data_IF_237332696297
#
_entry.id   IF_237332696297
#
_cell.length_a   1.000
_cell.length_b   1.000
_cell.length_c   1.000
_cell.angle_alpha   90.00
_cell.angle_beta   90.00
_cell.angle_gamma   90.00
#
_symmetry.space_group_name_H-M   'P 1'
#
loop_
_entity.id
_entity.type
_entity.pdbx_description
1 polymer ?
#
# COMPACT_ATOMS: atom_id res chain seq x y z
N UNK A 1 -8.03 4.27 9.53
CA UNK A 1 -6.88 4.12 9.90
C UNK A 1 -7.13 3.87 11.55
N UNK A 2 -6.73 3.05 12.09
CA UNK A 2 -6.54 3.05 13.84
C UNK A 2 -6.25 4.26 14.27
N UNK A 3 -6.93 4.91 15.57
CA UNK A 3 -6.76 5.70 16.74
C UNK A 3 -4.84 5.32 17.12
N UNK A 4 -4.16 6.39 17.02
CA UNK A 4 -2.48 6.41 17.06
C UNK A 4 -1.90 5.96 16.07
N UNK A 5 -2.49 5.76 14.33
CA UNK A 5 -1.70 4.77 13.35
C UNK A 5 -0.87 6.28 13.07
N UNK A 6 -1.19 6.91 13.22
CA UNK A 6 -0.53 8.78 12.56
C UNK A 6 0.12 9.03 13.85
N UNK A 7 0.50 8.48 15.02
CA UNK A 7 0.59 9.71 16.23
C UNK A 7 2.75 9.11 16.00
N UNK A 8 3.52 8.50 15.21
CA UNK A 8 4.62 8.92 14.48
C UNK A 8 4.98 9.02 13.64
N UNK A 9 3.60 9.74 13.18
CA UNK A 9 3.82 9.87 11.27
C UNK A 9 2.65 10.00 10.16
N UNK A 10 2.81 9.39 9.08
CA UNK A 10 1.80 9.62 8.25
C UNK A 10 2.50 8.72 7.40
N UNK A 11 1.54 8.01 6.28
CA UNK A 11 1.83 7.19 5.23
C UNK A 11 1.13 7.33 3.81
N UNK A 12 1.88 8.21 3.20
CA UNK A 12 0.59 7.87 1.48
C UNK A 12 0.99 7.19 0.97
N UNK A 13 -0.29 6.71 0.14
CA UNK A 13 -0.15 5.28 -0.74
C UNK A 13 -0.64 6.13 -1.91
N UNK A 14 0.21 5.76 -3.29
CA UNK A 14 -0.15 6.31 -4.52
C UNK A 14 0.08 4.81 -5.37
N UNK A 15 -1.54 4.59 -6.08
CA UNK A 15 -1.44 3.64 -6.88
C UNK A 15 -0.77 3.95 -8.19
N UNK A 16 0.19 2.42 -8.37
CA UNK A 16 1.45 2.80 -9.79
C UNK A 16 0.23 2.14 -10.79
N UNK A 17 -0.11 0.68 -10.43
CA UNK A 17 -0.79 -0.07 -11.70
C UNK A 17 -1.73 -1.07 -11.08
N UNK A 18 -2.92 -1.15 -11.65
CA UNK A 18 -3.53 -2.22 -11.66
C UNK A 18 -3.94 -2.91 -12.71
N UNK A 19 -4.04 -4.11 -12.68
CA UNK A 19 -3.73 -5.76 -13.14
C UNK A 19 -5.03 -6.28 -12.80
N UNK A 20 -6.09 -5.97 -13.35
CA UNK A 20 -7.24 -7.18 -13.53
C UNK A 20 -6.72 -8.44 -13.96
N UNK A 21 -6.61 -9.22 -13.36
CA UNK A 21 -5.99 -10.87 -13.50
C UNK A 21 -6.96 -11.92 -13.93
N UNK A 22 -8.38 -11.22 -13.47
CA UNK A 22 -9.90 -12.15 -13.64
C UNK A 22 -10.73 -11.02 -13.32
N UNK A 23 -12.16 -11.03 -13.42
CA UNK A 23 -13.11 -10.21 -13.25
C UNK A 23 -13.34 -9.82 -11.41
N UNK A 24 -13.18 -10.53 -10.93
CA UNK A 24 -12.99 -10.93 -9.32
C UNK A 24 -12.08 -10.50 -8.51
N UNK A 25 -10.28 -10.76 -9.36
CA UNK A 25 -9.14 -10.80 -8.83
C UNK A 25 -7.92 -9.94 -10.01
N UNK A 26 -7.55 -8.76 -8.86
CA UNK A 26 -6.57 -7.85 -8.93
C UNK A 26 -5.16 -7.98 -8.61
N UNK A 27 -4.24 -7.22 -8.94
CA UNK A 27 -3.08 -7.12 -8.35
C UNK A 27 -3.33 -5.71 -8.62
N UNK A 28 -2.32 -4.98 -7.76
CA UNK A 28 -2.50 -3.46 -7.11
C UNK A 28 -0.95 -3.29 -6.85
N UNK A 29 -0.15 -2.51 -7.91
CA UNK A 29 1.18 -1.99 -7.53
C UNK A 29 0.65 -0.65 -6.65
N UNK A 30 1.68 -0.65 -5.13
CA UNK A 30 1.41 1.01 -5.09
C UNK A 30 2.94 1.33 -4.36
N UNK A 31 2.96 2.85 -4.33
CA UNK A 31 4.08 3.31 -4.21
C UNK A 31 3.95 3.87 -2.68
N UNK A 32 4.19 3.41 -1.69
CA UNK A 32 4.29 3.78 -0.38
C UNK A 32 5.52 4.94 0.13
N UNK A 33 5.29 6.17 1.04
CA UNK A 33 6.11 6.87 1.09
C UNK A 33 5.83 6.99 2.66
N UNK A 34 6.45 6.85 3.79
CA UNK A 34 6.40 7.87 5.06
C UNK A 34 7.20 8.55 5.54
N UNK A 35 6.51 9.34 6.41
CA UNK A 35 6.65 10.69 6.58
C UNK A 35 7.08 10.93 8.63
N UNK A 36 7.89 11.44 8.91
CA UNK A 36 7.57 11.66 9.92
C UNK A 36 6.64 13.11 10.60
N UNK A 37 6.48 12.99 11.64
CA UNK A 37 5.44 14.62 12.61
C UNK A 37 5.59 15.52 11.89
N UNK A 38 7.46 16.19 11.22
CA UNK A 38 7.65 17.29 11.14
C UNK A 38 6.97 17.08 9.13
N UNK A 39 6.50 16.43 8.37
CA UNK A 39 6.54 16.20 7.22
C UNK A 39 7.92 15.68 6.46
N UNK A 40 9.16 14.98 7.06
CA UNK A 40 9.91 14.70 6.30
C UNK A 40 10.07 13.24 5.78
N UNK A 41 10.16 12.67 4.60
CA UNK A 41 10.15 11.36 3.90
C UNK A 41 11.29 10.88 4.71
N UNK A 42 10.70 9.69 5.78
CA UNK A 42 11.23 8.99 6.48
C UNK A 42 12.07 7.35 6.21
N UNK A 43 10.87 6.94 4.87
CA UNK A 43 11.22 5.90 4.46
C UNK A 43 10.20 5.55 3.09
N UNK A 44 10.65 4.94 1.96
CA UNK A 44 9.59 4.37 0.81
C UNK A 44 9.79 3.11 0.81
N UNK A 45 8.50 2.20 0.18
CA UNK A 45 8.13 0.70 -0.12
C UNK A 45 7.77 0.44 -0.98
N UNK A 46 7.74 -0.41 -1.96
CA UNK A 46 6.69 -0.82 -3.15
C UNK A 46 6.07 -2.30 -3.24
N UNK A 47 4.65 -1.74 -1.58
CA UNK A 47 3.65 -3.00 -2.00
C UNK A 47 3.29 -3.57 -3.08
N UNK A 48 2.92 -4.72 -2.86
CA UNK A 48 2.40 -5.53 -3.93
C UNK A 48 0.89 -6.18 -3.28
N UNK A 49 -0.48 -6.02 -3.94
CA UNK A 49 -1.50 -6.41 -3.08
C UNK A 49 -1.89 -7.08 -4.01
N UNK A 50 -2.92 -8.56 -4.20
CA UNK A 50 -3.26 -9.13 -4.44
C UNK A 50 -4.65 -8.96 -4.07
N UNK A 51 -5.54 -8.63 -4.44
CA UNK A 51 -7.31 -8.22 -4.45
C UNK A 51 -7.94 -9.23 -4.96
N UNK A 52 -9.04 -9.55 -3.93
CA UNK A 52 -9.93 -10.69 -4.33
C UNK A 52 -11.57 -9.72 -4.26
N UNK A 53 -12.60 -10.17 -5.28
CA UNK A 53 -13.66 -9.43 -4.41
C UNK A 53 -14.54 -10.71 -3.97
N UNK A 54 -15.11 -10.40 -2.96
CA UNK A 54 -15.67 -10.99 -2.17
C UNK A 54 -17.48 -10.50 -1.54
N UNK A 55 -18.32 -11.23 -1.80
CA UNK A 55 -19.33 -10.28 -1.87
C UNK A 55 -19.80 -9.00 -2.57
N UNK A 56 -19.07 -8.70 -3.15
CA UNK A 56 -19.62 -7.31 -3.79
C UNK A 56 -18.04 -6.58 -3.78
N UNK A 57 -17.22 -6.60 -2.27
CA UNK A 57 -16.08 -5.93 -2.13
C UNK A 57 -14.90 -6.57 -1.95
N UNK A 58 -14.40 -5.40 -2.87
CA UNK A 58 -12.69 -5.98 -2.83
C UNK A 58 -11.59 -6.27 -1.54
N UNK A 59 -11.09 -7.26 -1.07
CA UNK A 59 -10.57 -7.35 0.41
C UNK A 59 -8.88 -7.33 -0.39
N UNK A 60 -8.18 -7.39 0.32
CA UNK A 60 -6.83 -7.62 0.59
C UNK A 60 -6.08 -9.26 0.95
N UNK A 61 -6.06 -9.73 -0.31
CA UNK A 61 -6.11 -11.31 0.27
C UNK A 61 -4.51 -11.86 0.10
N UNK A 62 -3.20 -11.44 -0.05
CA UNK A 62 -2.12 -11.53 0.00
C UNK A 62 -1.44 -10.23 -0.43
N UNK A 63 -0.80 -9.76 0.48
CA UNK A 63 0.25 -8.68 0.69
C UNK A 63 1.81 -8.81 0.66
N UNK A 64 2.83 -8.03 -0.03
CA UNK A 64 3.47 -7.95 0.72
C UNK A 64 4.44 -6.83 -0.07
N UNK A 65 5.13 -6.09 1.03
CA UNK A 65 5.70 -4.82 0.66
C UNK A 65 7.67 -4.89 0.91
N UNK A 66 7.93 -4.20 -0.05
CA UNK A 66 9.32 -4.59 -0.33
C UNK A 66 10.14 -2.79 0.10
N UNK A 67 10.81 -2.51 0.96
CA UNK A 67 11.87 -1.20 1.33
C UNK A 67 12.24 -1.12 -0.28
N UNK A 68 11.85 0.34 -0.29
CA UNK A 68 13.24 0.80 -1.08
C UNK A 68 14.74 1.27 -0.28
N UNK A 69 15.44 0.74 -0.54
CA UNK A 69 17.00 0.87 -0.46
C UNK A 69 17.42 1.61 -1.30
N UNK A 70 18.39 2.95 -0.86
CA UNK A 70 19.36 2.95 -1.70
C UNK A 70 20.82 2.10 -1.58
N UNK A 71 21.23 2.19 -2.84
CA UNK A 71 22.54 0.86 -3.27
C UNK A 71 23.96 1.89 -3.19
#
# INVERSE_FOLDING_TARGET
>A
MLPGATAHGHATYEVEHILFLRPDTAAVKVRQRYFTTAGELDSEGTPMYVMIKEGGRWVLTANQNTPIVEG
#
